data_IF_984658178451
#
_entry.id   IF_984658178451
#
_cell.length_a   1.000
_cell.length_b   1.000
_cell.length_c   1.000
_cell.angle_alpha   90.00
_cell.angle_beta   90.00
_cell.angle_gamma   90.00
#
_symmetry.space_group_name_H-M   'P 1'
#
loop_
_entity.id
_entity.type
_entity.pdbx_description
1 polymer ?
#
# COMPACT_ATOMS: atom_id res chain seq x y z
N UNK A 1 -4.49 16.55 31.37
CA UNK A 1 -4.24 16.75 30.71
C UNK A 1 -5.58 17.39 30.50
N UNK A 2 -5.23 18.95 29.39
CA UNK A 2 -5.99 19.51 28.92
C UNK A 2 -6.35 19.55 27.58
N UNK A 3 -7.31 18.98 26.73
CA UNK A 3 -8.14 18.42 25.60
C UNK A 3 -8.69 19.67 25.30
N UNK A 4 -8.39 20.20 23.57
CA UNK A 4 -8.40 21.61 22.82
C UNK A 4 -9.82 21.27 22.34
N UNK A 5 -10.32 20.03 22.16
CA UNK A 5 -11.55 19.67 21.58
C UNK A 5 -12.29 18.11 22.50
N UNK A 6 -14.15 18.23 22.39
CA UNK A 6 -14.57 17.48 22.96
C UNK A 6 -14.19 15.97 22.34
N UNK A 7 -14.19 15.62 21.06
CA UNK A 7 -13.60 14.69 20.31
C UNK A 7 -12.13 14.30 20.58
N UNK A 8 -11.34 15.07 21.08
CA UNK A 8 -10.03 14.73 21.51
C UNK A 8 -9.96 13.99 22.92
N UNK A 9 -10.88 14.71 23.52
CA UNK A 9 -10.81 13.91 25.30
C UNK A 9 -11.76 12.69 24.95
N UNK A 10 -12.47 12.58 23.97
CA UNK A 10 -13.72 11.24 23.83
C UNK A 10 -12.30 9.65 23.01
N UNK A 11 -11.60 10.21 22.41
CA UNK A 11 -10.67 9.12 21.46
C UNK A 11 -9.89 9.03 22.66
N UNK A 12 -9.68 9.79 23.22
CA UNK A 12 -8.23 9.53 24.43
C UNK A 12 -9.21 8.18 25.55
N UNK A 13 -10.27 8.44 25.92
CA UNK A 13 -10.94 8.04 26.63
C UNK A 13 -11.10 6.43 26.06
N UNK A 14 -11.37 5.91 24.64
CA UNK A 14 -11.67 4.94 24.29
C UNK A 14 -10.34 3.96 24.52
N UNK A 15 -9.02 4.97 23.75
CA UNK A 15 -7.72 4.46 23.60
C UNK A 15 -7.41 3.89 24.79
N UNK A 16 -7.58 4.90 25.92
CA UNK A 16 -6.58 4.84 27.32
C UNK A 16 -6.81 3.17 27.88
N UNK A 17 -7.75 2.24 27.38
CA UNK A 17 -8.12 1.15 28.27
C UNK A 17 -7.84 -0.28 27.31
N UNK A 18 -7.05 -0.16 25.96
CA UNK A 18 -6.60 -0.66 25.51
C UNK A 18 -5.31 -1.09 25.98
N UNK A 19 -4.91 -2.09 25.21
CA UNK A 19 -3.17 -2.89 25.23
C UNK A 19 -2.72 -2.58 24.48
N UNK A 20 -1.30 -2.05 24.67
CA UNK A 20 -0.27 -1.59 23.83
C UNK A 20 -0.04 -1.98 22.55
N UNK A 21 -0.20 -3.03 22.02
CA UNK A 21 -0.49 -3.51 20.40
C UNK A 21 -1.42 -3.23 19.97
N UNK A 22 -2.57 -2.76 20.61
CA UNK A 22 -3.84 -2.33 20.02
C UNK A 22 -3.87 -0.80 20.01
N UNK A 23 -3.24 0.18 20.87
CA UNK A 23 -2.64 1.78 20.63
C UNK A 23 -1.59 2.03 19.32
N UNK A 24 -0.93 0.86 19.65
CA UNK A 24 0.15 0.97 18.15
C UNK A 24 -0.91 0.89 16.75
N UNK A 25 -1.70 -0.05 17.18
CA UNK A 25 -2.63 -0.30 15.44
C UNK A 25 -3.13 0.82 15.16
N UNK A 26 -3.55 1.43 16.36
CA UNK A 26 -5.04 2.49 15.99
C UNK A 26 -4.12 3.95 15.48
N UNK A 27 -3.07 4.10 15.93
CA UNK A 27 -1.89 5.16 16.03
C UNK A 27 -1.71 4.75 14.47
N UNK A 28 -1.29 3.77 14.07
CA UNK A 28 -0.87 3.72 12.51
C UNK A 28 -2.27 3.83 11.38
N UNK A 29 -3.34 3.30 12.02
CA UNK A 29 -4.66 3.61 11.29
C UNK A 29 -4.99 4.86 11.10
N UNK A 30 -5.06 5.52 12.14
CA UNK A 30 -4.92 7.27 12.04
C UNK A 30 -4.41 8.14 11.28
N UNK A 31 -2.82 7.98 11.31
CA UNK A 31 -1.53 7.88 10.85
C UNK A 31 -2.12 7.88 9.38
N UNK A 32 -2.21 6.69 8.79
CA UNK A 32 -2.78 6.83 7.41
C UNK A 32 -3.86 7.80 7.09
N UNK A 33 -4.74 7.52 7.82
CA UNK A 33 -6.21 8.23 7.34
C UNK A 33 -5.72 9.60 7.79
N UNK A 34 -4.92 9.97 8.35
CA UNK A 34 -4.71 11.87 8.53
C UNK A 34 -3.53 11.89 7.15
N UNK A 35 -2.61 11.20 6.49
CA UNK A 35 -1.92 11.15 5.00
C UNK A 35 -2.94 11.66 4.13
N UNK A 36 -4.09 10.24 4.38
CA UNK A 36 -5.02 10.39 2.93
C UNK A 36 -5.85 11.78 2.77
N UNK A 37 -6.15 11.99 4.17
CA UNK A 37 -7.32 13.02 4.16
C UNK A 37 -6.85 14.45 4.17
N UNK A 38 -5.44 14.30 4.35
CA UNK A 38 -4.47 16.14 4.35
C UNK A 38 -3.78 16.04 3.49
N UNK A 39 -2.97 15.26 2.54
CA UNK A 39 -2.78 15.55 1.17
C UNK A 39 -2.99 16.33 0.48
N UNK A 40 -2.67 17.47 0.20
CA UNK A 40 -3.05 18.45 -0.61
C UNK A 40 -3.14 18.16 -2.23
N UNK A 41 -2.34 17.31 -2.58
CA UNK A 41 -1.54 17.20 -4.37
C UNK A 41 -1.30 15.62 -4.25
N UNK A 42 -2.04 14.73 -4.77
CA UNK A 42 -1.65 13.75 -5.18
C UNK A 42 -0.32 13.47 -6.01
N UNK A 43 0.51 12.88 -5.38
CA UNK A 43 1.91 12.80 -6.13
C UNK A 43 2.18 11.57 -6.70
N UNK A 44 1.59 10.99 -7.88
CA UNK A 44 1.59 9.72 -8.48
C UNK A 44 3.03 9.43 -8.40
N UNK A 45 3.93 9.91 -7.96
CA UNK A 45 5.07 8.97 -8.07
C UNK A 45 5.53 8.77 -6.56
N UNK A 46 5.17 9.31 -5.54
CA UNK A 46 5.21 8.93 -4.34
C UNK A 46 3.90 8.00 -4.28
N UNK A 47 2.71 7.62 -4.85
CA UNK A 47 1.91 6.34 -4.62
C UNK A 47 2.56 5.40 -5.03
N UNK A 48 3.33 5.41 -6.09
CA UNK A 48 3.53 4.32 -6.98
C UNK A 48 4.74 3.84 -5.98
N UNK A 49 5.69 4.74 -5.90
CA UNK A 49 6.48 4.15 -5.06
C UNK A 49 6.43 3.51 -3.73
N UNK A 50 5.09 3.65 -3.29
CA UNK A 50 4.56 3.24 -1.75
C UNK A 50 3.75 1.97 -2.42
N UNK A 51 3.44 1.94 -3.32
CA UNK A 51 2.59 0.66 -3.93
C UNK A 51 3.93 -0.68 -4.24
N UNK A 52 4.64 0.04 -4.78
CA UNK A 52 5.78 -0.87 -5.69
C UNK A 52 6.96 -2.11 -4.07
N UNK A 53 6.46 -1.08 -2.94
CA UNK A 53 7.00 -1.10 -1.72
C UNK A 53 6.06 -2.11 -1.32
N UNK A 54 5.10 -2.43 -1.22
CA UNK A 54 4.57 -3.52 -1.20
C UNK A 54 4.90 -5.05 -1.63
N UNK A 55 5.31 -4.41 -2.97
CA UNK A 55 5.32 -5.83 -3.85
C UNK A 55 6.41 -6.17 -3.09
N UNK A 56 6.83 -7.20 -3.25
CA UNK A 56 7.75 -8.17 -2.86
C UNK A 56 8.93 -7.91 -3.52
N UNK A 57 10.39 -8.10 -3.43
CA UNK A 57 11.07 -7.54 -4.45
C UNK A 57 11.51 -8.81 -5.21
N UNK A 58 11.59 -9.39 -6.10
CA UNK A 58 12.01 -9.91 -6.96
C UNK A 58 13.34 -10.16 -7.33
N UNK A 59 14.33 -10.63 -6.42
CA UNK A 59 15.99 -11.12 -6.51
C UNK A 59 16.13 -11.82 -7.77
N UNK A 60 16.02 -10.90 -8.96
CA UNK A 60 16.70 -11.74 -9.74
C UNK A 60 18.05 -11.35 -10.45
N UNK A 61 18.59 -12.80 -10.07
CA UNK A 61 20.32 -12.43 -10.55
C UNK A 61 20.38 -12.33 -12.14
N UNK A 62 19.77 -12.34 -12.95
CA UNK A 62 19.45 -12.25 -14.28
C UNK A 62 19.22 -10.86 -15.11
N UNK A 63 20.36 -10.40 -16.00
CA UNK A 63 20.32 -9.42 -16.04
C UNK A 63 18.36 -8.49 -16.86
N UNK A 64 17.87 -7.46 -17.32
CA UNK A 64 16.79 -6.92 -17.33
C UNK A 64 16.61 -7.77 -19.06
N UNK A 65 17.96 -8.13 -19.88
CA UNK A 65 17.98 -8.86 -21.40
C UNK A 65 17.89 -10.01 -21.12
N UNK A 66 17.99 -11.18 -19.93
CA UNK A 66 17.92 -12.53 -19.99
C UNK A 66 16.02 -12.14 -19.73
N UNK A 67 15.75 -11.63 -18.82
CA UNK A 67 14.48 -11.80 -17.99
C UNK A 67 13.25 -10.96 -19.40
N UNK A 68 13.43 -10.36 -20.51
CA UNK A 68 12.68 -10.31 -21.47
C UNK A 68 13.17 -11.34 -22.80
N UNK A 69 14.48 -11.40 -22.55
CA UNK A 69 14.24 -13.17 -23.53
C UNK A 69 13.54 -14.20 -22.95
N UNK A 70 13.55 -14.59 -21.40
CA UNK A 70 12.45 -15.56 -21.48
C UNK A 70 10.74 -15.62 -21.52
N UNK A 71 10.34 -13.83 -21.14
CA UNK A 71 9.21 -13.77 -21.27
C UNK A 71 8.82 -13.60 -22.99
N UNK A 72 9.51 -13.35 -23.83
CA UNK A 72 9.57 -14.00 -25.39
C UNK A 72 9.27 -15.01 -25.27
N UNK A 73 10.41 -15.78 -25.32
CA UNK A 73 10.70 -17.67 -25.33
C UNK A 73 9.46 -18.12 -24.58
N UNK A 74 8.91 -17.58 -23.30
CA UNK A 74 8.08 -18.62 -22.43
C UNK A 74 6.22 -18.18 -23.61
N UNK A 75 6.19 -17.06 -24.12
CA UNK A 75 5.13 -16.94 -24.91
C UNK A 75 4.76 -17.72 -25.58
N UNK A 76 3.93 -18.61 -25.37
CA UNK A 76 3.02 -19.40 -26.78
C UNK A 76 2.25 -18.12 -27.46
N UNK A 77 2.73 -18.28 -28.87
CA UNK A 77 1.70 -17.76 -29.29
C UNK A 77 -0.03 -18.51 -29.74
N UNK A 78 -0.51 -18.64 -28.32
CA UNK A 78 -2.27 -19.00 -28.97
C UNK A 78 -2.88 -18.15 -29.68
N UNK A 79 -3.60 -19.06 -30.97
CA UNK A 79 -4.41 -17.59 -31.54
C UNK A 79 -5.80 -18.03 -30.57
N UNK A 80 -5.38 -16.90 -29.38
CA UNK A 80 -6.76 -16.31 -29.32
C UNK A 80 -7.89 -15.56 -29.87
N UNK A 81 -7.66 -16.59 -31.17
CA UNK A 81 -9.15 -16.23 -31.65
C UNK A 81 -10.14 -16.73 -30.86
N UNK A 82 -11.02 -15.80 -30.38
CA UNK A 82 -12.32 -16.50 -29.61
C UNK A 82 -13.16 -17.17 -30.68
N UNK A 83 -13.39 -18.28 -30.41
CA UNK A 83 -14.17 -19.33 -31.14
C UNK A 83 -16.01 -18.57 -30.13
N UNK A 84 -16.10 -17.22 -30.79
CA UNK A 84 -17.05 -17.00 -30.85
C UNK A 84 -17.94 -16.94 -31.90
N UNK A 85 -18.31 -18.61 -32.01
CA UNK A 85 -19.73 -18.56 -32.76
C UNK A 85 -20.10 -20.44 -32.54
#
# INVERSE_FOLDING_TARGET
METKTLYEKEILKEIRNLSEPLQEKLFRIIHLLRQEIIKPEYDEKLATDEFLSICGTWEDNRTAKEQIKDIYSSRKSTNRTGDIF
#
